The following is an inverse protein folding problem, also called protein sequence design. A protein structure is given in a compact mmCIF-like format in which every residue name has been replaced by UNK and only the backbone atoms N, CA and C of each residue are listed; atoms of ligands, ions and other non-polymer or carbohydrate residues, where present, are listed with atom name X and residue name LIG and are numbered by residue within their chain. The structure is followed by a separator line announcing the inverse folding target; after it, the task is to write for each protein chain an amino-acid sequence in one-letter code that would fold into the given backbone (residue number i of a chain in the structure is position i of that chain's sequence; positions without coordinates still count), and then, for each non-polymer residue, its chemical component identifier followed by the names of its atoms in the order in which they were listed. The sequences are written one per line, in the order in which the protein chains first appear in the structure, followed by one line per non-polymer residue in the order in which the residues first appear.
data_IF_281609598841
#
_entry.id   IF_281609598841
#
_cell.length_a   1.000
_cell.length_b   1.000
_cell.length_c   1.000
_cell.angle_alpha   90.00
_cell.angle_beta   90.00
_cell.angle_gamma   90.00
#
_symmetry.space_group_name_H-M   'P 1'
#
loop_
_entity.id
_entity.type
_entity.pdbx_description
1 polymer ?
#
# COMPACT_ATOMS: atom_id res chain seq x y z
N UNK A 1 -8.44 -7.71 -12.65
CA UNK A 1 -8.20 -8.99 -11.93
C UNK A 1 -7.75 -8.69 -10.31
N UNK A 2 -8.04 -9.75 -9.33
CA UNK A 2 -7.80 -9.14 -7.76
C UNK A 2 -6.27 -9.63 -7.94
N UNK A 3 -5.38 -8.68 -6.90
CA UNK A 3 -4.46 -8.91 -6.14
C UNK A 3 -3.60 -10.33 -5.91
N UNK A 4 -4.64 -11.17 -5.34
CA UNK A 4 -3.77 -12.32 -5.08
C UNK A 4 -3.59 -13.08 -6.99
N UNK A 5 -4.19 -12.44 -7.78
CA UNK A 5 -3.86 -13.15 -9.05
C UNK A 5 -2.20 -12.51 -9.56
N UNK A 6 -1.91 -11.56 -8.98
CA UNK A 6 -0.35 -11.30 -9.06
C UNK A 6 0.92 -11.62 -7.70
N UNK A 7 0.25 -12.78 -7.16
CA UNK A 7 1.20 -13.21 -6.49
C UNK A 7 2.78 -13.46 -6.81
N UNK A 8 2.88 -13.81 -8.34
CA UNK A 8 4.03 -14.59 -8.58
C UNK A 8 5.13 -12.64 -8.75
N UNK A 9 4.49 -12.00 -9.28
CA UNK A 9 4.74 -10.42 -9.37
C UNK A 9 5.47 -9.75 -8.56
N UNK A 10 4.43 -9.66 -7.00
CA UNK A 10 4.47 -9.59 -6.13
C UNK A 10 5.25 -10.36 -4.95
N UNK A 11 6.32 -11.09 -5.35
CA UNK A 11 6.67 -12.31 -5.29
C UNK A 11 8.40 -11.49 -5.28
N UNK A 12 8.37 -11.81 -6.93
CA UNK A 12 9.85 -10.77 -7.83
C UNK A 12 10.22 -9.75 -7.04
N UNK A 13 8.92 -8.67 -6.77
CA UNK A 13 8.83 -6.84 -6.52
C UNK A 13 10.10 -7.29 -5.13
N UNK A 14 9.25 -7.95 -4.05
CA UNK A 14 9.25 -8.13 -2.77
C UNK A 14 10.95 -9.14 -2.25
N UNK A 15 11.10 -10.17 -3.16
CA UNK A 15 12.66 -10.26 -3.19
C UNK A 15 13.82 -9.17 -3.83
N UNK A 16 13.46 -8.40 -5.09
CA UNK A 16 14.30 -7.04 -5.17
C UNK A 16 14.37 -6.29 -4.09
N UNK A 17 13.08 -5.97 -3.26
CA UNK A 17 13.57 -4.79 -2.47
C UNK A 17 13.99 -5.36 -0.81
N UNK A 18 14.17 -6.66 -0.69
CA UNK A 18 14.77 -7.36 0.21
C UNK A 18 16.52 -7.26 -0.11
N UNK A 19 16.99 -7.75 -1.48
CA UNK A 19 18.26 -7.58 -1.67
C UNK A 19 18.93 -6.50 -1.74
N UNK A 20 18.45 -5.18 -1.79
CA UNK A 20 18.72 -3.65 -1.58
C UNK A 20 18.63 -3.05 -0.43
N UNK A 21 19.68 -3.35 0.20
CA UNK A 21 20.19 -2.79 1.39
C UNK A 21 19.76 -1.41 1.86
N UNK A 22 18.52 -0.95 2.06
CA UNK A 22 18.24 0.11 2.31
C UNK A 22 17.85 1.33 3.78
N UNK A 23 18.76 1.80 4.16
CA UNK A 23 18.87 2.73 5.31
C UNK A 23 17.43 3.39 5.36
N UNK A 24 16.62 3.97 4.13
CA UNK A 24 15.55 5.17 4.65
C UNK A 24 14.89 3.85 4.90
N UNK A 25 13.61 4.69 6.19
CA UNK A 25 12.42 3.94 6.93
C UNK A 25 11.38 3.65 5.61
N UNK A 26 11.18 4.30 4.93
CA UNK A 26 10.06 3.86 4.18
C UNK A 26 10.27 2.49 3.27
N UNK A 27 11.50 2.48 2.47
CA UNK A 27 11.67 1.16 1.91
C UNK A 27 11.83 -0.37 3.19
N UNK A 28 12.49 0.45 4.36
CA UNK A 28 11.86 -0.88 4.72
C UNK A 28 10.32 -1.31 5.57
N UNK A 29 10.00 -0.31 5.38
CA UNK A 29 8.98 -0.69 5.89
C UNK A 29 8.05 -1.36 4.84
N UNK A 30 8.13 -0.45 3.17
CA UNK A 30 7.62 -0.78 2.30
C UNK A 30 7.69 -2.25 1.90
N UNK A 31 9.08 -2.99 2.32
CA UNK A 31 9.60 -4.34 2.17
C UNK A 31 8.79 -5.12 3.26
N UNK A 32 8.02 -4.83 4.46
CA UNK A 32 7.52 -5.54 5.12
C UNK A 32 5.97 -5.51 5.32
N UNK A 33 5.72 -4.17 4.59
CA UNK A 33 3.99 -4.51 4.26
C UNK A 33 4.08 -4.81 2.64
N UNK A 34 5.00 -5.20 1.64
CA UNK A 34 4.37 -6.04 1.20
C UNK A 34 4.60 -6.87 1.11
N UNK A 35 5.33 -8.07 2.19
CA UNK A 35 5.08 -9.12 2.80
C UNK A 35 4.20 -9.81 2.59
N UNK A 36 3.55 -8.71 3.84
CA UNK A 36 2.41 -8.93 5.14
C UNK A 36 0.91 -9.26 3.88
N UNK A 37 1.20 -8.09 2.42
CA UNK A 37 0.22 -8.26 1.48
C UNK A 37 0.46 -9.13 0.76
N UNK A 38 1.69 -9.79 0.73
CA UNK A 38 1.07 -10.85 -0.45
C UNK A 38 0.85 -11.90 0.34
N UNK A 39 1.24 -12.23 2.18
CA UNK A 39 0.77 -13.00 2.83
C UNK A 39 -0.94 -13.38 3.10
N UNK A 40 -1.29 -11.96 3.08
CA UNK A 40 -2.66 -11.81 3.57
C UNK A 40 -3.58 -11.42 1.96
N UNK A 41 -3.08 -11.54 0.85
CA UNK A 41 -3.69 -11.13 -0.85
C UNK A 41 -5.53 -11.48 -0.61
N UNK A 42 -5.82 -12.27 -0.52
CA UNK A 42 -7.06 -12.56 -0.22
C UNK A 42 -8.09 -11.49 0.55
N UNK A 43 -7.39 -11.46 1.65
CA UNK A 43 -8.09 -9.92 2.65
C UNK A 43 -8.33 -8.99 2.03
N UNK A 44 -7.06 -8.63 1.41
CA UNK A 44 -7.26 -7.32 0.22
C UNK A 44 -7.89 -7.70 -0.99
N UNK A 45 -8.19 -8.49 -1.75
CA UNK A 45 -8.94 -8.50 -2.93
C UNK A 45 -10.79 -7.85 -2.58
N UNK A 46 -11.03 -8.28 -1.59
CA UNK A 46 -12.55 -8.29 -0.63
C UNK A 46 -12.60 -6.44 -1.27
N UNK A 47 -11.68 -5.76 -0.37
CA UNK A 47 -11.45 -4.39 -0.32
C UNK A 47 -10.99 -3.48 -1.12
N UNK A 48 -9.79 -4.21 -1.74
CA UNK A 48 -9.20 -2.95 -3.30
C UNK A 48 -9.97 -3.40 -4.20
N UNK A 49 -11.03 -2.77 -5.13
CA UNK A 49 -11.54 -2.59 -6.16
C UNK A 49 -10.25 -2.10 -7.48
N UNK A 50 -10.84 -2.89 -8.62
CA UNK A 50 -9.90 -2.68 -9.70
C UNK A 50 -10.20 -1.04 -10.50
N UNK A 51 -11.07 -0.48 -9.92
CA UNK A 51 -11.37 0.79 -10.25
C UNK A 51 -10.13 2.18 -9.53
N UNK A 52 -9.73 1.23 -8.27
CA UNK A 52 -8.59 2.00 -7.86
C UNK A 52 -7.67 2.53 -8.15
N UNK A 53 -7.30 3.93 -8.52
CA UNK A 53 -6.38 4.46 -9.27
C UNK A 53 -4.55 3.76 -8.82
N UNK A 54 -5.11 3.05 -7.12
CA UNK A 54 -3.86 2.90 -7.00
C UNK A 54 -3.38 1.12 -7.07
N UNK A 55 -4.69 0.65 -7.28
CA UNK A 55 -4.45 -0.46 -7.74
C UNK A 55 -3.83 -0.60 -9.09
N UNK A 56 -4.81 0.04 -10.29
CA UNK A 56 -4.23 0.24 -11.41
C UNK A 56 -2.46 0.70 -11.27
N UNK A 57 -2.24 1.76 -10.39
CA UNK A 57 -0.83 1.72 -10.43
C UNK A 57 0.29 0.95 -10.22
N UNK A 58 -0.12 0.54 -8.98
CA UNK A 58 0.40 -1.46 -8.45
C UNK A 58 0.43 -2.14 -9.46
N UNK A 59 -0.35 -2.54 -9.88
CA UNK A 59 -0.02 -3.85 -11.22
C UNK A 59 0.72 -3.24 -12.09
N UNK A 60 0.47 -2.40 -12.69
CA UNK A 60 1.37 -1.36 -13.89
C UNK A 60 2.71 -1.45 -13.23
N UNK A 61 3.11 -1.09 -12.29
CA UNK A 61 4.41 -0.98 -11.58
C UNK A 61 5.02 -2.69 -11.54
N UNK A 62 4.26 -3.81 -11.11
CA UNK A 62 4.16 -4.99 -11.01
C UNK A 62 4.95 -5.43 -12.30
N UNK A 63 4.38 -5.01 -13.42
CA UNK A 63 4.43 -5.49 -14.94
C UNK A 63 6.00 -4.59 -15.48
N UNK A 64 6.53 -3.72 -14.72
CA UNK A 64 7.74 -3.06 -15.42
C UNK A 64 9.04 -3.64 -14.52
N UNK A 65 10.21 -3.08 -14.85
CA UNK A 65 11.11 -3.31 -14.17
C UNK A 65 11.33 -2.63 -13.60
N UNK A 66 10.79 -2.63 -12.06
CA UNK A 66 10.96 -1.40 -10.91
C UNK A 66 12.19 -1.14 -10.67
N UNK A 67 12.54 0.71 -10.56
CA UNK A 67 13.39 1.30 -10.41
C UNK A 67 13.16 1.36 -8.75
N UNK A 68 13.62 0.59 -7.71
CA UNK A 68 13.24 0.69 -6.10
C UNK A 68 13.50 1.65 -5.53
N UNK A 69 14.84 3.00 -6.01
CA UNK A 69 14.96 3.62 -5.08
C UNK A 69 13.84 5.22 -5.56
N UNK A 70 13.59 5.26 -7.04
CA UNK A 70 12.84 6.18 -7.21
C UNK A 70 11.05 5.74 -7.04
N UNK A 71 10.60 4.71 -7.76
CA UNK A 71 9.41 3.90 -7.81
C UNK A 71 9.23 3.51 -5.99
N UNK A 72 9.73 3.18 -4.81
CA UNK A 72 9.17 2.85 -3.53
C UNK A 72 8.62 3.85 -2.99
N UNK A 73 8.38 4.63 -3.37
CA UNK A 73 7.44 5.99 -2.43
C UNK A 73 5.98 5.82 -3.39
N UNK A 74 5.78 5.73 -4.48
CA UNK A 74 4.67 5.77 -4.97
C UNK A 74 4.22 4.20 -4.84
N UNK A 75 5.04 3.29 -4.60
CA UNK A 75 4.51 1.70 -4.58
C UNK A 75 4.10 1.50 -2.81
N UNK A 76 4.98 2.87 -1.99
CA UNK A 76 4.56 2.66 -0.33
C UNK A 76 3.42 3.01 -0.11
N UNK A 77 2.94 4.26 -1.20
CA UNK A 77 1.41 4.75 -1.05
C UNK A 77 0.43 4.43 -1.59
N UNK A 78 0.81 3.04 -2.55
CA UNK A 78 -0.35 2.02 -2.74
C UNK A 78 -0.42 1.18 -1.67
N UNK A 79 0.56 0.68 -0.86
CA UNK A 79 0.23 0.29 0.22
C UNK A 79 -0.72 0.51 1.69
N UNK A 80 -0.23 2.41 2.02
CA UNK A 80 -1.11 2.67 2.64
C UNK A 80 -2.37 2.68 2.46
N UNK A 81 -2.68 2.97 1.00
CA UNK A 81 -3.95 3.10 0.59
C UNK A 81 -5.19 1.77 0.92
N UNK A 82 -3.94 0.45 0.27
CA UNK A 82 -4.66 -0.75 0.68
C UNK A 82 -4.95 -0.96 1.88
N UNK A 83 -4.05 -0.84 2.80
CA UNK A 83 -4.13 -1.04 4.18
C UNK A 83 -4.97 -0.15 5.11
N UNK A 84 -5.69 1.00 4.09
CA UNK A 84 -6.18 2.09 4.46
C UNK A 84 -7.46 1.64 4.14
N UNK A 85 -8.05 1.10 2.85
CA UNK A 85 -9.21 0.47 2.36
C UNK A 85 -9.56 -0.49 3.41
N UNK A 86 -8.57 -1.57 3.95
CA UNK A 86 -8.34 -2.99 5.05
C UNK A 86 -9.72 -2.41 6.15
N UNK A 87 -8.51 -1.14 6.28
CA UNK A 87 -9.04 -0.68 7.90
C UNK A 87 -10.31 -0.11 8.20
N UNK A 88 -10.86 0.29 6.98
CA UNK A 88 -12.43 0.37 6.55
C UNK A 88 -13.33 0.02 7.11
N UNK A 89 -12.85 -0.80 6.20
CA UNK A 89 -13.85 -2.32 5.26
C UNK A 89 -14.16 -3.42 6.47
N UNK A 90 -12.78 -3.35 7.12
CA UNK A 90 -12.82 -4.79 8.23
C UNK A 90 -13.76 -4.60 9.61
N UNK A 91 -14.62 -3.37 9.99
CA UNK A 91 -16.04 -3.91 10.41
C UNK A 91 -15.34 -3.79 12.19
N UNK A 92 -14.29 -3.08 12.72
CA UNK A 92 -13.75 -3.68 14.20
C UNK A 92 -12.81 -4.75 14.18
N UNK A 93 -12.31 -5.73 12.88
CA UNK A 93 -11.04 -5.92 13.00
C UNK A 93 -10.53 -5.17 12.96
N UNK A 94 -9.14 -5.96 14.42
CA UNK A 94 -8.14 -4.81 14.43
C UNK A 94 -6.50 -4.79 13.52
N UNK A 95 -5.82 -3.81 12.74
CA UNK A 95 -5.08 -3.63 12.17
C UNK A 95 -4.14 -4.47 12.95
N UNK A 96 -3.48 -5.54 11.58
CA UNK A 96 -2.38 -5.87 12.16
C UNK A 96 -0.81 -4.98 12.02
N UNK A 97 -0.02 -5.41 13.37
CA UNK A 97 1.38 -4.70 13.58
C UNK A 97 1.97 -3.94 12.24
N UNK A 98 2.03 -4.62 11.08
CA UNK A 98 3.00 -4.43 10.46
C UNK A 98 2.04 -3.14 9.43
N UNK A 99 0.75 -3.36 9.17
CA UNK A 99 -0.10 -1.87 8.85
C UNK A 99 -0.07 -1.14 9.49
N UNK A 100 -0.06 -1.25 10.63
CA UNK A 100 -0.43 -0.33 11.94
C UNK A 100 0.75 0.69 11.82
N UNK A 101 1.82 0.29 11.45
CA UNK A 101 3.64 0.86 11.05
C UNK A 101 3.48 1.58 10.28
N UNK A 102 3.25 0.95 8.73
CA UNK A 102 2.58 1.61 7.52
C UNK A 102 2.22 3.13 7.61
N UNK A 103 0.81 2.84 8.50
CA UNK A 103 0.16 3.80 8.36
C UNK A 103 0.55 4.63 9.50
N UNK A 104 0.66 4.22 10.27
CA UNK A 104 1.12 5.71 11.50
C UNK A 104 2.46 6.07 10.68
N UNK A 105 3.46 5.50 9.95
CA UNK A 105 4.70 5.97 8.97
C UNK A 105 4.10 7.71 8.31
N UNK A 106 3.08 6.58 7.60
CA UNK A 106 2.46 7.78 6.32
C UNK A 106 1.78 8.86 6.93
N UNK A 107 1.18 8.73 8.63
CA UNK A 107 -0.02 9.60 8.80
C UNK A 107 1.40 10.67 9.87
N UNK A 108 2.62 10.41 10.05
CA UNK A 108 3.84 11.10 10.95
C UNK A 108 5.17 11.56 9.93
N UNK A 109 5.14 10.92 8.92
CA UNK A 109 6.54 11.40 8.51
C UNK A 109 6.69 12.97 7.85
N UNK A 110 5.48 13.29 7.87
CA UNK A 110 5.33 14.56 7.38
C UNK A 110 5.43 15.19 6.10
N UNK A 111 5.38 14.18 5.10
CA UNK A 111 5.21 13.74 3.29
C UNK A 111 3.90 13.62 2.83
N UNK A 112 2.67 13.30 3.47
CA UNK A 112 1.48 12.93 2.99
C UNK A 112 0.42 13.52 4.34
N UNK A 113 0.32 14.94 4.50
CA UNK A 113 -0.25 15.84 4.83
C UNK A 113 -1.50 15.80 4.54
N UNK A 114 -2.50 16.04 5.55
CA UNK A 114 -4.34 16.61 4.73
C UNK A 114 -4.02 17.50 3.80
N UNK A 115 -3.51 18.72 3.96
CA UNK A 115 -3.82 19.25 2.66
C UNK A 115 -2.85 19.71 1.76
N UNK A 116 -1.74 18.39 1.53
CA UNK A 116 -1.33 18.58 0.42
C UNK A 116 -2.26 18.22 -0.71
N UNK A 117 -2.17 18.69 -1.89
CA UNK A 117 -2.34 18.96 -3.04
C UNK A 117 -2.73 17.69 -4.18
N UNK A 118 -1.96 16.37 -3.74
CA UNK A 118 -1.74 15.16 -3.85
C UNK A 118 -2.92 14.10 -3.96
N UNK A 119 -3.07 13.05 -5.02
CA UNK A 119 -4.46 12.22 -4.93
C UNK A 119 -4.01 11.33 -3.86
N UNK A 120 -3.03 11.11 -3.19
CA UNK A 120 -2.81 9.94 -2.44
C UNK A 120 -3.34 10.40 -0.90
N UNK A 121 -2.68 11.77 -0.32
CA UNK A 121 -3.37 12.91 0.66
C UNK A 121 -4.97 12.99 0.45
N UNK A 122 -5.71 13.08 -0.95
CA UNK A 122 -6.76 13.53 -0.84
C UNK A 122 -7.43 11.87 -0.78
N UNK A 123 -7.20 10.95 -0.99
CA UNK A 123 -7.74 9.75 -0.77
C UNK A 123 -7.57 9.14 0.79
N UNK A 124 -6.55 8.95 0.91
CA UNK A 124 -6.04 8.29 2.08
C UNK A 124 -7.15 9.36 3.69
N UNK A 125 -7.02 10.22 3.53
CA UNK A 125 -7.55 11.45 4.45
C UNK A 125 -8.91 11.84 4.14
N UNK A 126 -9.42 11.72 3.25
CA UNK A 126 -10.80 12.38 2.69
C UNK A 126 -11.77 11.24 2.05
N UNK A 127 -11.48 10.59 0.84
CA UNK A 127 -12.43 10.05 0.04
C UNK A 127 -12.36 8.61 0.70
N UNK A 128 -11.44 7.88 1.36
CA UNK A 128 -11.80 6.29 1.89
C UNK A 128 -12.29 6.11 2.78
N UNK A 129 -12.29 7.76 3.87
CA UNK A 129 -13.08 7.90 5.55
C UNK A 129 -14.63 8.29 4.95
N UNK A 130 -15.22 9.01 4.13
CA UNK A 130 -15.86 9.29 3.30
C UNK A 130 -17.12 7.48 3.16
N UNK A 131 -16.35 7.42 1.90
CA UNK A 131 -16.66 5.94 1.66
C UNK A 131 -17.27 4.92 2.81
N UNK A 132 -16.99 4.79 3.92
CA UNK A 132 -16.87 3.64 5.12
C UNK A 132 -18.17 4.57 5.86
N UNK A 133 -18.90 5.53 6.10
CA UNK A 133 -19.84 6.34 6.55
C UNK A 133 -20.93 5.73 6.07
N UNK A 134 -21.09 5.65 4.99
CA UNK A 134 -22.43 5.00 4.61
C UNK A 134 -22.58 3.58 4.32
#
# INVERSE_FOLDING_TARGET
MPLSSHHKAMERLYTASISQASSRPAQKLFSQGLKHLLENSPAFDACVGEDNPFYQEFVLQLQTNICLEEDCLSLFECLAIFFRLRQMAANGVPLDGIERKVLHFFETCGEWQPQDPTIVSFWYWWRIPLQATH
#
